data_IF_524317272820
#
_entry.id   IF_524317272820
#
_cell.length_a   1.000
_cell.length_b   1.000
_cell.length_c   1.000
_cell.angle_alpha   90.00
_cell.angle_beta   90.00
_cell.angle_gamma   90.00
#
_symmetry.space_group_name_H-M   'P 1'
#
loop_
_entity.id
_entity.type
_entity.pdbx_description
1 polymer ?
#
# COMPACT_ATOMS: atom_id res chain seq x y z
N UNK A 1 -20.33 -6.02 -12.77
CA UNK A 1 -20.69 -5.18 -11.74
C UNK A 1 -21.73 -4.01 -11.78
N UNK A 2 -22.48 -3.26 -12.84
CA UNK A 2 -23.28 -2.46 -13.22
C UNK A 2 -24.67 -3.49 -13.09
N UNK A 3 -25.03 -4.41 -13.42
CA UNK A 3 -25.51 -5.19 -13.40
C UNK A 3 -26.12 -5.96 -11.63
N UNK A 4 -25.30 -5.87 -11.02
CA UNK A 4 -25.41 -5.60 -9.62
C UNK A 4 -25.66 -4.94 -8.85
N UNK A 5 -26.21 -3.68 -9.26
CA UNK A 5 -26.33 -2.21 -8.78
C UNK A 5 -25.26 -1.48 -8.30
N UNK A 6 -24.10 -1.83 -8.52
CA UNK A 6 -23.27 -0.89 -8.99
C UNK A 6 -22.95 0.23 -9.29
N UNK A 7 -23.05 1.25 -9.34
CA UNK A 7 -22.91 2.65 -10.09
C UNK A 7 -21.25 2.90 -10.30
N UNK A 8 -20.77 2.87 -11.16
CA UNK A 8 -19.95 3.52 -11.65
C UNK A 8 -19.59 5.35 -12.25
N UNK A 9 -18.23 5.81 -11.51
CA UNK A 9 -18.35 7.31 -11.80
C UNK A 9 -16.80 6.94 -12.15
N UNK A 10 -16.27 7.31 -13.30
CA UNK A 10 -14.83 7.13 -13.87
C UNK A 10 -14.55 8.36 -14.01
N UNK A 11 -13.14 8.90 -14.05
CA UNK A 11 -12.61 9.86 -14.26
C UNK A 11 -13.15 11.20 -13.37
N UNK A 12 -14.23 11.10 -12.58
CA UNK A 12 -14.74 11.78 -11.59
C UNK A 12 -13.47 12.13 -9.88
N UNK A 13 -13.27 13.40 -9.50
CA UNK A 13 -12.85 13.84 -8.56
C UNK A 13 -13.44 14.32 -7.79
N UNK A 14 -13.70 13.54 -6.41
CA UNK A 14 -13.91 13.80 -4.69
C UNK A 14 -13.36 15.32 -4.56
N UNK A 15 -14.20 16.35 -4.25
CA UNK A 15 -13.59 17.86 -4.26
C UNK A 15 -13.93 18.03 -2.37
N UNK A 16 -14.91 17.49 -1.58
CA UNK A 16 -15.40 17.45 -0.38
C UNK A 16 -16.20 16.51 0.08
N UNK A 17 -15.69 16.34 1.10
CA UNK A 17 -17.51 15.33 2.01
C UNK A 17 -17.94 16.54 2.93
N UNK A 18 -19.26 16.60 2.56
CA UNK A 18 -20.72 17.27 3.37
C UNK A 18 -20.81 16.52 4.01
N UNK A 19 -20.89 17.47 5.55
CA UNK A 19 -21.13 16.85 6.63
C UNK A 19 -22.80 17.07 7.31
N UNK A 20 -23.23 17.02 8.51
CA UNK A 20 -24.72 17.14 8.75
C UNK A 20 -23.98 18.29 10.24
N UNK A 21 -24.98 18.63 10.75
CA UNK A 21 -24.69 19.17 12.02
C UNK A 21 -24.66 18.40 13.34
N UNK A 22 -23.89 17.09 12.98
CA UNK A 22 -23.96 16.28 14.00
C UNK A 22 -22.38 15.79 13.53
N UNK A 23 -21.67 15.86 12.56
CA UNK A 23 -20.29 15.80 11.80
C UNK A 23 -20.67 14.71 11.22
N UNK A 24 -21.97 13.83 10.81
CA UNK A 24 -21.77 12.71 10.00
C UNK A 24 -21.78 12.99 8.68
N UNK A 25 -20.88 12.77 7.40
CA UNK A 25 -21.23 12.42 6.02
C UNK A 25 -22.64 12.45 5.43
N UNK A 26 -23.17 13.55 5.07
CA UNK A 26 -24.42 13.05 4.16
C UNK A 26 -24.45 13.45 2.58
N UNK A 27 -23.18 13.62 2.22
CA UNK A 27 -22.80 13.57 0.37
C UNK A 27 -21.67 13.85 0.58
N UNK A 28 -21.20 13.62 -1.00
CA UNK A 28 -19.96 13.58 -1.60
C UNK A 28 -20.14 14.59 -2.63
N UNK A 29 -18.75 15.63 -2.63
CA UNK A 29 -19.26 16.49 -3.99
C UNK A 29 -18.21 16.08 -4.56
N UNK A 30 -18.45 16.06 -6.07
CA UNK A 30 -16.72 16.22 -6.78
C UNK A 30 -16.78 17.54 -7.38
N UNK A 31 -15.46 17.22 -7.99
CA UNK A 31 -14.87 18.49 -8.54
C UNK A 31 -15.66 19.40 -10.30
N UNK A 32 -16.08 18.30 -10.63
CA UNK A 32 -17.89 18.68 -11.77
C UNK A 32 -18.48 19.64 -11.33
N UNK A 33 -18.93 19.31 -9.66
CA UNK A 33 -19.54 20.48 -9.17
C UNK A 33 -21.26 19.24 -8.80
N UNK A 34 -21.06 18.11 -9.19
CA UNK A 34 -22.25 17.19 -8.44
C UNK A 34 -21.97 17.04 -7.07
N UNK A 35 -23.47 16.78 -6.57
CA UNK A 35 -22.92 15.71 -5.26
C UNK A 35 -24.22 15.25 -5.19
N UNK A 36 -23.80 13.74 -4.83
CA UNK A 36 -24.35 12.97 -4.28
C UNK A 36 -24.61 12.53 -2.65
N UNK A 37 -25.61 12.62 -2.40
CA UNK A 37 -26.31 12.41 -0.61
C UNK A 37 -25.81 10.82 -0.48
N UNK A 38 -24.88 10.46 0.39
CA UNK A 38 -24.69 9.32 1.05
C UNK A 38 -24.50 9.39 2.46
N UNK A 39 -24.94 8.57 3.33
CA UNK A 39 -24.91 8.01 4.49
C UNK A 39 -23.60 7.50 4.97
N UNK A 40 -22.81 7.03 4.32
CA UNK A 40 -21.16 6.04 3.97
C UNK A 40 -20.34 6.22 3.30
N UNK A 41 -19.25 6.95 3.89
CA UNK A 41 -17.94 6.50 2.69
C UNK A 41 -17.22 5.87 3.27
N UNK A 42 -16.36 5.10 2.35
CA UNK A 42 -15.34 3.81 2.12
C UNK A 42 -14.19 4.65 1.24
N UNK A 43 -12.72 4.83 2.03
CA UNK A 43 -11.71 5.76 1.37
C UNK A 43 -10.82 4.47 0.77
N UNK A 44 -10.26 4.07 -0.19
CA UNK A 44 -9.92 3.27 -0.54
C UNK A 44 -8.96 3.83 -1.82
N UNK A 45 -8.35 4.93 -1.36
CA UNK A 45 -7.43 5.80 -2.20
C UNK A 45 -5.85 5.60 -2.01
N UNK A 46 -5.33 3.84 -2.15
CA UNK A 46 -4.17 3.97 -1.72
C UNK A 46 -3.59 3.66 -0.62
N UNK A 47 -2.59 3.42 -0.41
CA UNK A 47 -1.45 3.18 0.56
C UNK A 47 0.01 4.38 0.69
N UNK A 48 0.27 4.81 1.61
CA UNK A 48 1.56 5.22 1.61
C UNK A 48 2.60 4.86 2.77
N UNK A 49 3.93 4.33 2.39
CA UNK A 49 4.72 3.92 3.47
C UNK A 49 5.01 4.84 4.54
N UNK A 50 4.37 4.11 6.06
CA UNK A 50 4.87 4.84 6.83
C UNK A 50 6.38 5.13 7.35
N UNK A 51 6.65 6.27 7.03
CA UNK A 51 8.58 6.52 7.25
C UNK A 51 8.87 7.35 8.60
N UNK A 52 7.96 7.85 9.31
CA UNK A 52 8.23 9.30 10.27
C UNK A 52 8.93 8.57 11.24
N UNK A 53 8.74 7.85 12.00
CA UNK A 53 9.73 7.08 12.60
C UNK A 53 11.21 7.03 12.60
N UNK A 54 11.47 6.37 11.26
CA UNK A 54 12.61 6.25 10.45
C UNK A 54 13.34 7.54 10.30
N UNK A 55 12.68 8.48 9.72
CA UNK A 55 13.49 9.73 9.80
C UNK A 55 13.55 10.50 10.90
N UNK A 56 13.15 10.55 11.87
CA UNK A 56 13.04 10.97 13.40
C UNK A 56 14.45 10.39 13.85
N UNK A 57 14.49 9.20 13.16
CA UNK A 57 16.01 8.47 14.23
C UNK A 57 16.68 8.69 12.43
N UNK A 58 17.27 9.35 11.65
CA UNK A 58 17.93 9.32 10.85
C UNK A 58 17.94 9.03 10.00
N UNK A 59 17.06 7.53 9.49
CA UNK A 59 17.02 6.44 8.68
C UNK A 59 17.15 7.09 7.24
N UNK A 60 17.86 7.06 6.33
CA UNK A 60 17.64 7.85 5.07
C UNK A 60 15.93 6.76 4.25
N UNK A 61 15.06 7.52 3.66
CA UNK A 61 13.67 7.27 3.45
C UNK A 61 13.59 7.97 1.83
N UNK A 62 13.03 7.37 1.18
CA UNK A 62 12.44 7.71 -0.37
C UNK A 62 11.55 6.52 -0.73
N UNK A 63 10.55 6.98 -0.60
CA UNK A 63 9.02 5.70 -0.98
C UNK A 63 9.10 4.93 -0.22
N UNK A 64 9.31 5.37 0.91
CA UNK A 64 9.82 3.98 2.16
C UNK A 64 11.52 4.02 2.79
N UNK A 65 11.61 3.23 3.90
CA UNK A 65 12.89 3.13 4.57
C UNK A 65 13.32 2.34 3.56
N UNK A 66 14.41 2.87 3.73
CA UNK A 66 15.35 1.98 2.40
C UNK A 66 16.50 0.89 3.33
N UNK A 67 16.19 0.19 2.52
CA UNK A 67 16.92 -1.01 2.51
C UNK A 67 17.86 -1.78 1.53
N UNK A 68 18.84 -2.62 2.22
CA UNK A 68 19.48 -3.41 1.67
C UNK A 68 19.16 -4.78 0.89
N UNK A 69 19.67 -5.57 0.60
CA UNK A 69 19.20 -7.01 -0.12
C UNK A 69 18.80 -8.28 0.92
N UNK A 70 19.15 -7.71 2.53
CA UNK A 70 19.44 -8.08 3.69
C UNK A 70 17.93 -7.64 4.43
N UNK A 71 17.41 -6.50 3.57
CA UNK A 71 16.39 -6.00 4.66
C UNK A 71 16.87 -5.16 6.01
N UNK A 72 18.32 -5.26 5.94
CA UNK A 72 18.55 -3.98 6.46
C UNK A 72 18.79 -2.57 6.45
N UNK A 73 18.83 -1.64 6.71
CA UNK A 73 18.67 -0.20 7.09
C UNK A 73 20.05 0.55 7.03
N UNK A 74 20.04 1.84 6.81
CA UNK A 74 21.44 2.44 7.12
C UNK A 74 21.80 1.93 8.68
N UNK A 75 21.27 1.88 9.53
CA UNK A 75 21.60 1.87 10.67
C UNK A 75 22.06 -0.01 10.82
N UNK A 76 23.43 -0.53 11.07
CA UNK A 76 22.84 -1.97 10.93
C UNK A 76 22.38 -3.14 11.50
N UNK A 77 22.37 -2.06 12.87
CA UNK A 77 21.32 -2.64 14.17
C UNK A 77 19.28 -2.82 13.99
N UNK A 78 19.48 -2.21 12.85
CA UNK A 78 17.97 -1.70 12.68
C UNK A 78 17.66 -2.76 10.81
N UNK A 79 16.38 -2.92 11.29
CA UNK A 79 15.71 -4.10 10.13
C UNK A 79 14.39 -3.02 9.74
N UNK A 80 14.11 -3.57 7.93
CA UNK A 80 12.88 -2.86 8.08
C UNK A 80 12.12 -3.64 6.93
N UNK A 81 11.07 -4.32 7.32
CA UNK A 81 10.17 -5.21 6.58
C UNK A 81 8.96 -4.83 6.34
N UNK A 82 8.25 -5.29 5.19
CA UNK A 82 6.76 -4.63 5.43
C UNK A 82 6.46 -4.17 3.68
N UNK A 83 5.62 -2.93 3.88
CA UNK A 83 4.88 -2.18 2.93
C UNK A 83 5.92 -0.59 3.15
N UNK A 84 6.41 -0.52 4.73
CA UNK A 84 7.17 0.55 4.57
C UNK A 84 8.08 0.53 4.34
N UNK A 85 9.15 -0.71 3.72
CA UNK A 85 10.34 -0.52 3.13
C UNK A 85 10.50 0.03 1.17
N UNK A 86 11.14 0.47 1.30
CA UNK A 86 12.06 0.90 -0.36
C UNK A 86 13.08 -0.22 -0.33
N UNK A 87 13.48 -0.97 -1.20
CA UNK A 87 14.06 -1.84 -1.64
C UNK A 87 14.18 -1.69 -2.90
N UNK A 88 15.30 -1.46 -3.38
CA UNK A 88 16.02 -0.88 -4.83
C UNK A 88 14.91 0.10 -5.19
N UNK A 89 14.22 0.88 -4.34
CA UNK A 89 13.43 2.40 -5.24
C UNK A 89 11.91 1.06 -5.08
N UNK A 90 11.64 0.49 -5.02
CA UNK A 90 10.35 -0.37 -5.10
C UNK A 90 9.48 -0.63 -3.47
N UNK A 91 8.46 -0.46 -3.46
CA UNK A 91 8.10 -0.28 -1.76
C UNK A 91 6.35 -1.17 -2.52
N UNK A 92 6.30 -2.72 -1.90
CA UNK A 92 5.28 -3.30 -2.13
C UNK A 92 4.12 -3.31 -1.47
N UNK A 93 3.19 -3.02 -2.11
CA UNK A 93 1.81 -3.33 -1.32
C UNK A 93 0.68 -4.39 -1.44
N UNK A 94 1.59 -5.47 -1.30
CA UNK A 94 1.14 -6.84 -1.28
C UNK A 94 1.58 -7.77 -0.10
N UNK A 95 1.23 -8.69 0.34
CA UNK A 95 1.29 -9.36 1.25
C UNK A 95 2.31 -10.61 1.48
N UNK A 96 2.27 -10.96 -0.11
CA UNK A 96 3.36 -12.20 -0.58
C UNK A 96 4.58 -11.61 -0.63
N UNK A 97 5.17 -10.37 -1.07
CA UNK A 97 6.40 -10.25 -1.26
C UNK A 97 6.94 -9.84 0.35
N UNK A 98 5.81 -9.16 1.42
CA UNK A 98 6.38 -9.37 2.69
C UNK A 98 6.55 -10.31 3.09
N UNK A 99 5.99 -11.49 2.92
CA UNK A 99 6.49 -12.85 3.71
C UNK A 99 7.90 -13.35 3.03
N UNK A 100 8.34 -12.86 1.76
CA UNK A 100 9.87 -13.13 1.31
C UNK A 100 10.43 -11.99 2.24
N UNK A 101 10.55 -10.81 1.98
CA UNK A 101 10.88 -9.92 3.23
C UNK A 101 10.95 -10.60 4.66
N UNK A 102 10.43 -11.03 5.20
CA UNK A 102 10.36 -11.60 6.53
C UNK A 102 11.39 -12.84 6.52
N UNK A 103 11.55 -13.84 5.73
CA UNK A 103 12.36 -15.08 5.43
C UNK A 103 13.92 -14.19 5.35
N UNK A 104 13.80 -13.85 4.47
CA UNK A 104 15.16 -13.21 4.11
C UNK A 104 16.18 -12.56 5.58
N UNK A 105 15.47 -11.59 5.87
CA UNK A 105 15.62 -10.60 7.29
C UNK A 105 15.66 -11.89 8.39
N UNK A 106 15.05 -12.96 8.55
CA UNK A 106 14.96 -14.19 9.57
C UNK A 106 16.33 -14.61 9.23
N UNK A 107 17.12 -14.90 7.97
CA UNK A 107 18.42 -15.47 7.78
C UNK A 107 19.45 -14.68 8.18
N UNK A 108 19.23 -13.29 7.92
CA UNK A 108 19.98 -12.56 8.17
C UNK A 108 20.17 -12.39 9.64
N UNK A 109 19.33 -12.19 10.31
CA UNK A 109 19.35 -12.17 11.86
C UNK A 109 20.06 -13.13 12.45
N UNK A 110 19.33 -14.58 12.31
CA UNK A 110 20.09 -15.66 12.46
C UNK A 110 21.50 -15.97 12.18
N UNK A 111 22.12 -14.85 11.26
CA UNK A 111 23.46 -15.27 11.03
C UNK A 111 24.01 -16.38 10.21
N UNK A 112 22.57 -17.08 9.39
CA UNK A 112 23.01 -18.29 7.95
C UNK A 112 24.00 -17.62 6.66
N UNK A 113 23.16 -16.45 6.61
CA UNK A 113 24.28 -15.73 5.47
C UNK A 113 23.92 -16.25 3.93
N UNK A 114 22.88 -17.02 3.92
CA UNK A 114 22.56 -17.84 2.40
C UNK A 114 21.56 -17.44 1.52
N UNK A 115 20.71 -16.51 2.18
CA UNK A 115 19.32 -15.65 1.18
C UNK A 115 19.57 -14.34 1.26
N UNK A 116 18.99 -13.95 0.52
CA UNK A 116 19.17 -12.44 -0.17
C UNK A 116 17.44 -12.06 -1.07
N UNK A 117 17.12 -11.06 -0.75
CA UNK A 117 15.79 -10.83 -1.36
C UNK A 117 16.21 -10.08 -2.67
N UNK A 118 15.99 -10.64 -4.09
CA UNK A 118 16.08 -9.37 -5.46
C UNK A 118 14.98 -8.99 -5.58
N UNK A 119 14.26 -8.91 -4.85
CA UNK A 119 12.74 -8.12 -5.21
C UNK A 119 11.58 -9.10 -6.03
N UNK A 120 10.65 -9.16 -5.01
CA UNK A 120 9.28 -10.23 -5.93
C UNK A 120 8.70 -9.63 -7.17
N UNK A 121 8.50 -10.67 -7.79
CA UNK A 121 7.91 -10.48 -8.95
C UNK A 121 6.38 -10.07 -8.39
N UNK A 122 5.88 -8.85 -8.59
CA UNK A 122 4.31 -8.70 -8.38
C UNK A 122 3.21 -9.60 -9.25
N UNK A 123 2.65 -10.36 -8.71
CA UNK A 123 1.13 -10.96 -9.41
C UNK A 123 -0.01 -10.72 -8.20
N UNK A 124 -0.66 -9.94 -9.09
CA UNK A 124 -2.22 -9.45 -8.00
C UNK A 124 -3.48 -10.28 -8.39
N UNK A 125 -3.22 -10.85 -7.21
CA UNK A 125 -4.54 -12.06 -7.24
C UNK A 125 -5.68 -11.14 -6.58
N UNK A 126 -6.79 -10.79 -7.36
CA UNK A 126 -7.73 -10.14 -6.98
C UNK A 126 -9.16 -11.47 -6.92
N UNK A 127 -9.99 -10.77 -5.83
CA UNK A 127 -11.09 -11.82 -5.64
C UNK A 127 -12.33 -11.42 -5.72
N UNK A 128 -12.92 -10.51 -6.72
CA UNK A 128 -13.76 -10.54 -7.22
C UNK A 128 -14.94 -11.15 -6.69
N UNK A 129 -15.84 -10.99 -6.20
CA UNK A 129 -16.92 -12.20 -6.29
C UNK A 129 -18.02 -12.48 -7.85
N UNK A 130 -17.31 -13.92 -7.59
CA UNK A 130 -17.14 -14.47 -9.23
C UNK A 130 -16.50 -14.73 -10.21
N UNK A 131 -15.34 -13.85 -9.84
CA UNK A 131 -13.85 -14.14 -10.75
C UNK A 131 -12.74 -14.07 -10.30
N UNK A 132 -11.95 -15.16 -10.48
CA UNK A 132 -10.74 -15.45 -10.38
C UNK A 132 -10.00 -14.72 -11.11
N UNK A 133 -9.58 -13.83 -10.78
CA UNK A 133 -8.44 -12.76 -11.05
C UNK A 133 -7.40 -12.99 -11.22
N UNK A 134 -6.21 -13.03 -12.45
CA UNK A 134 -4.69 -12.83 -12.12
C UNK A 134 -4.43 -12.47 -12.97
N UNK A 135 -3.43 -11.12 -12.58
CA UNK A 135 -2.90 -10.78 -13.11
C UNK A 135 -0.93 -10.54 -12.44
N UNK A 136 -0.21 -10.98 -14.20
CA UNK A 136 1.10 -11.01 -13.57
C UNK A 136 1.94 -9.96 -14.96
N UNK A 137 3.07 -9.48 -14.37
CA UNK A 137 3.58 -8.38 -15.50
C UNK A 137 3.56 -6.97 -14.42
N UNK A 138 4.43 -6.26 -15.58
CA UNK A 138 4.94 -4.60 -15.17
C UNK A 138 3.28 -3.88 -15.09
N UNK A 139 3.11 -2.96 -14.02
CA UNK A 139 1.85 -2.56 -13.91
C UNK A 139 2.09 -0.68 -13.96
#
# INVERSE_FOLDING_TARGET
LEKRGLGFRLNEQTEALLGDDLGRVRAVQFKSGEVIDTDLVVMAAGIRPNTELAEQAGLPCNRGILVNDTLQTYDPRIYAIGECVSHRGIAYGLVAPLFEQARVCANHLAQLGFARYPGSVTSTKLKVTGIDLFSAGDL
#
